data_IF_477043218522
#
_entry.id   IF_477043218522
#
_cell.length_a   1.000
_cell.length_b   1.000
_cell.length_c   1.000
_cell.angle_alpha   90.00
_cell.angle_beta   90.00
_cell.angle_gamma   90.00
#
_symmetry.space_group_name_H-M   'P 1'
#
loop_
_entity.id
_entity.type
_entity.pdbx_description
1 polymer ?
#
# COMPACT_ATOMS: atom_id res chain seq x y z
N UNK A 1 8.72 8.14 -24.27
CA UNK A 1 9.41 6.69 -24.87
C UNK A 1 8.05 5.97 -23.96
N UNK A 2 7.20 5.92 -23.07
CA UNK A 2 6.46 4.99 -23.03
C UNK A 2 5.65 4.63 -23.77
N UNK A 3 4.98 5.06 -24.87
CA UNK A 3 4.11 5.11 -25.64
C UNK A 3 4.59 3.71 -26.73
N UNK A 4 5.55 3.70 -27.12
CA UNK A 4 6.36 3.28 -28.20
C UNK A 4 6.46 1.31 -27.47
N UNK A 5 6.30 1.09 -25.82
CA UNK A 5 6.60 0.05 -25.46
C UNK A 5 4.91 -0.34 -25.42
N UNK A 6 4.02 0.36 -24.91
CA UNK A 6 2.97 -0.15 -25.03
C UNK A 6 2.00 -0.54 -26.45
N UNK A 7 2.14 -0.04 -27.66
CA UNK A 7 1.80 -0.49 -28.95
C UNK A 7 2.66 -2.04 -29.26
N UNK A 8 4.03 -2.38 -28.96
CA UNK A 8 4.75 -3.50 -29.21
C UNK A 8 3.62 -4.70 -28.35
N UNK A 9 2.83 -4.29 -27.32
CA UNK A 9 2.11 -5.46 -26.44
C UNK A 9 0.88 -6.14 -26.86
N UNK A 10 -0.10 -5.30 -27.72
CA UNK A 10 -1.32 -5.65 -28.33
C UNK A 10 -1.26 -6.18 -29.84
N UNK A 11 -0.38 -6.28 -30.31
CA UNK A 11 -0.28 -6.73 -31.64
C UNK A 11 -0.63 -5.96 -32.57
N UNK A 12 -0.71 -6.04 -33.68
CA UNK A 12 -0.44 -5.10 -34.87
C UNK A 12 -1.67 -4.67 -35.24
N UNK A 13 -2.33 -3.73 -34.39
CA UNK A 13 -3.92 -2.81 -34.80
C UNK A 13 -4.75 -2.23 -33.75
N UNK A 14 -4.61 -3.02 -32.61
CA UNK A 14 -5.66 -2.91 -31.39
C UNK A 14 -5.64 -1.90 -30.62
N UNK A 15 -6.51 -1.48 -30.05
CA UNK A 15 -7.04 -0.45 -29.26
C UNK A 15 -6.00 -0.46 -28.31
N UNK A 16 -5.61 0.81 -27.67
CA UNK A 16 -4.42 0.71 -26.71
C UNK A 16 -5.22 2.28 -25.70
N UNK A 17 -4.54 2.10 -24.08
CA UNK A 17 -5.30 2.86 -22.98
C UNK A 17 -3.69 3.45 -22.77
N UNK A 18 -3.94 4.42 -22.17
CA UNK A 18 -2.75 5.50 -21.70
C UNK A 18 -3.13 6.21 -20.66
N UNK A 19 -2.93 5.96 -19.30
CA UNK A 19 -3.50 6.83 -18.35
C UNK A 19 -2.47 8.10 -17.25
N UNK A 20 -2.68 8.79 -17.61
CA UNK A 20 -2.08 10.43 -17.07
C UNK A 20 -2.71 10.62 -15.91
N UNK A 21 -1.70 10.88 -14.74
CA UNK A 21 -2.38 11.43 -13.53
C UNK A 21 -1.72 12.88 -13.38
N UNK A 22 -2.78 13.00 -12.82
CA UNK A 22 -2.59 14.78 -12.45
C UNK A 22 -2.04 15.31 -11.53
N UNK A 23 -1.44 14.12 -10.68
CA UNK A 23 -0.63 14.26 -9.37
C UNK A 23 -0.49 12.66 -8.70
N UNK A 24 0.74 12.26 -8.82
CA UNK A 24 1.53 11.29 -8.24
C UNK A 24 1.12 11.12 -6.52
N UNK A 25 1.37 12.51 -5.78
CA UNK A 25 1.35 11.89 -4.79
C UNK A 25 0.15 12.18 -3.53
N UNK A 26 0.12 11.08 -3.30
CA UNK A 26 -1.12 10.74 -2.58
C UNK A 26 -1.32 10.40 -0.86
N UNK A 27 -2.17 10.39 -0.42
CA UNK A 27 -2.74 10.18 0.96
C UNK A 27 -3.90 9.03 1.12
N UNK A 28 -3.76 8.06 1.95
CA UNK A 28 -4.96 7.50 2.38
C UNK A 28 -5.93 8.18 2.43
N UNK A 29 -7.33 8.00 2.30
CA UNK A 29 -8.65 8.58 2.41
C UNK A 29 -8.49 10.23 1.50
N UNK A 30 -7.34 9.95 0.58
CA UNK A 30 -7.48 11.41 -0.35
C UNK A 30 -7.90 10.66 -1.99
N UNK A 31 -8.16 11.94 -2.89
CA UNK A 31 -8.36 11.13 -4.27
C UNK A 31 -7.56 11.61 -5.27
N UNK A 32 -7.22 9.83 -5.91
CA UNK A 32 -6.15 10.74 -7.02
C UNK A 32 -6.84 10.97 -8.52
N UNK A 33 -6.29 11.76 -9.40
CA UNK A 33 -6.79 12.39 -10.41
C UNK A 33 -6.54 12.00 -11.62
N UNK A 34 -6.78 12.50 -12.88
CA UNK A 34 -6.34 11.58 -13.83
C UNK A 34 -7.17 11.70 -15.17
N UNK A 35 -6.63 11.06 -16.00
CA UNK A 35 -7.82 11.05 -17.91
C UNK A 35 -6.58 9.78 -18.19
N UNK A 36 -8.07 8.89 -18.88
CA UNK A 36 -7.17 7.85 -19.54
C UNK A 36 -7.67 7.99 -20.88
N UNK A 37 -6.39 7.98 -22.18
CA UNK A 37 -6.56 8.33 -23.00
C UNK A 37 -6.33 7.03 -23.81
N UNK A 38 -8.16 6.65 -24.97
CA UNK A 38 -7.67 5.30 -25.16
C UNK A 38 -7.70 5.94 -27.03
N UNK A 39 -6.97 4.92 -27.67
CA UNK A 39 -6.61 5.12 -29.23
C UNK A 39 -7.38 3.50 -29.71
N UNK A 40 -7.89 4.44 -30.55
CA UNK A 40 -8.82 3.07 -31.44
C UNK A 40 -7.38 2.48 -32.17
N UNK A 41 -7.84 0.90 -32.73
CA UNK A 41 -6.87 0.53 -33.51
C UNK A 41 -7.08 0.83 -34.56
N UNK A 42 -6.92 0.12 -35.78
CA UNK A 42 -7.17 -0.08 -37.35
C UNK A 42 -8.47 -0.32 -37.71
N UNK A 43 -9.49 -0.95 -37.16
CA UNK A 43 -10.48 -1.37 -37.36
C UNK A 43 -11.51 -1.39 -36.05
N UNK A 44 -12.87 -0.71 -36.74
CA UNK A 44 -13.43 -0.75 -35.31
C UNK A 44 -13.48 -2.16 -34.14
N UNK A 45 -13.43 -1.58 -33.02
CA UNK A 45 -13.67 -2.53 -31.77
C UNK A 45 -14.63 -2.38 -31.17
N UNK A 46 -15.26 -3.37 -30.37
CA UNK A 46 -16.38 -3.84 -29.72
C UNK A 46 -15.85 -3.58 -27.90
N UNK A 47 -15.80 -2.47 -27.19
CA UNK A 47 -15.37 -2.12 -25.75
C UNK A 47 -16.70 -2.60 -24.59
N UNK A 48 -16.29 -3.67 -24.21
CA UNK A 48 -17.61 -4.20 -22.96
C UNK A 48 -17.15 -3.22 -21.87
N UNK A 49 -15.97 -2.33 -21.48
CA UNK A 49 -15.90 -1.46 -20.58
C UNK A 49 -14.29 -0.70 -20.36
N UNK A 50 -14.41 -0.03 -19.43
CA UNK A 50 -13.47 0.35 -18.82
C UNK A 50 -13.03 0.79 -17.32
N UNK A 51 -12.42 0.62 -16.85
CA UNK A 51 -12.23 1.08 -15.63
C UNK A 51 -10.94 1.43 -15.13
N UNK A 52 -10.68 1.89 -13.64
CA UNK A 52 -9.28 1.98 -12.85
C UNK A 52 -9.41 2.12 -11.76
N UNK A 53 -8.37 1.53 -10.83
CA UNK A 53 -8.34 0.48 -10.12
C UNK A 53 -6.76 1.22 -9.17
N UNK A 54 -6.83 0.52 -7.90
CA UNK A 54 -5.62 0.39 -7.34
C UNK A 54 -5.00 -0.74 -7.29
N UNK A 55 -3.65 -1.46 -7.16
CA UNK A 55 -3.22 -2.25 -7.19
C UNK A 55 -1.60 -2.33 -6.30
N UNK A 56 -1.58 -3.46 -6.04
CA UNK A 56 -0.48 -3.47 -4.78
C UNK A 56 0.55 -4.64 -5.31
N UNK A 57 1.85 -4.79 -4.48
CA UNK A 57 2.38 -6.33 -4.78
C UNK A 57 2.60 -6.43 -3.15
N UNK A 58 1.52 -7.74 -3.43
CA UNK A 58 1.32 -8.32 -1.78
C UNK A 58 2.07 -9.61 -1.97
N UNK A 59 2.75 -10.28 -0.69
CA UNK A 59 3.42 -11.34 0.02
C UNK A 59 2.69 -12.33 0.13
N UNK A 60 2.37 -13.14 -0.69
CA UNK A 60 1.37 -14.43 -0.35
C UNK A 60 2.30 -15.54 0.06
N UNK A 61 2.27 -16.49 1.23
CA UNK A 61 2.72 -17.59 1.89
C UNK A 61 1.82 -18.75 1.58
N UNK A 62 2.27 -20.25 1.12
CA UNK A 62 1.42 -20.79 1.10
C UNK A 62 2.52 -22.30 1.03
N UNK A 63 2.23 -22.55 2.31
CA UNK A 63 3.25 -23.78 2.77
C UNK A 63 4.31 -23.24 3.10
N UNK A 64 5.68 -23.73 2.14
CA UNK A 64 6.87 -23.56 2.83
C UNK A 64 7.16 -22.32 1.44
N UNK A 65 6.17 -22.16 0.97
CA UNK A 65 6.57 -21.08 -0.06
C UNK A 65 5.90 -19.51 -0.03
N UNK A 66 6.98 -18.53 -0.02
CA UNK A 66 6.00 -17.21 -0.18
C UNK A 66 6.83 -17.11 -1.73
N UNK A 67 5.31 -16.10 -2.32
CA UNK A 67 5.52 -15.36 -3.43
C UNK A 67 4.52 -14.15 -3.78
N UNK A 68 5.41 -12.88 -4.18
CA UNK A 68 4.36 -12.23 -4.54
C UNK A 68 3.50 -11.68 -5.48
N UNK A 69 2.24 -11.58 -5.41
CA UNK A 69 1.09 -10.92 -6.29
C UNK A 69 0.48 -9.83 -6.06
N UNK A 70 0.42 -9.78 -7.80
CA UNK A 70 -0.72 -8.13 -7.49
C UNK A 70 -2.15 -8.12 -7.76
N UNK A 71 -2.31 -7.63 -6.46
CA UNK A 71 -3.71 -7.20 -5.35
C UNK A 71 -4.18 -6.31 -6.32
N UNK A 72 -5.40 -6.44 -6.77
CA UNK A 72 -6.18 -5.25 -7.20
C UNK A 72 -7.47 -4.83 -6.45
N UNK A 73 -7.13 -3.63 -5.25
CA UNK A 73 -8.11 -3.83 -3.89
C UNK A 73 -8.73 -2.63 -3.90
N UNK A 74 -9.31 -1.96 -5.19
CA UNK A 74 -10.63 -0.93 -5.35
C UNK A 74 -10.24 -1.43 -6.38
N UNK A 75 -11.79 -0.38 -7.26
CA UNK A 75 -11.72 -0.30 -8.80
C UNK A 75 -13.01 0.24 -9.07
N UNK A 76 -13.01 1.17 -10.10
CA UNK A 76 -14.04 2.21 -10.42
C UNK A 76 -14.50 1.75 -11.97
N UNK A 77 -15.49 1.51 -12.31
CA UNK A 77 -16.19 2.00 -13.89
C UNK A 77 -16.29 3.32 -14.26
N UNK A 78 -15.53 3.47 -15.24
CA UNK A 78 -15.81 4.56 -15.94
C UNK A 78 -16.84 5.00 -17.18
N UNK A 79 -16.70 3.53 -17.46
CA UNK A 79 -18.04 3.43 -18.62
C UNK A 79 -18.09 2.23 -19.34
N UNK A 80 -19.60 2.13 -19.42
CA UNK A 80 -20.15 0.60 -20.04
C UNK A 80 -19.14 0.34 -21.13
N UNK A 81 -20.19 -0.62 -22.10
CA UNK A 81 -19.89 -0.66 -23.33
C UNK A 81 -20.26 0.03 -24.83
N UNK A 82 -19.50 0.32 -25.23
CA UNK A 82 -19.59 1.16 -26.80
C UNK A 82 -18.57 0.75 -27.49
N UNK A 83 -18.58 1.31 -29.02
CA UNK A 83 -18.17 0.91 -30.05
C UNK A 83 -16.69 1.91 -30.19
N UNK A 84 -15.86 1.08 -30.36
CA UNK A 84 -14.54 2.43 -30.20
C UNK A 84 -14.38 2.30 -32.06
N UNK A 85 -14.59 3.43 -32.91
CA UNK A 85 -14.12 3.62 -33.93
C UNK A 85 -12.86 3.56 -34.27
N UNK A 86 -12.33 2.89 -35.30
CA UNK A 86 -10.85 2.85 -35.81
C UNK A 86 -10.34 4.44 -35.57
N UNK A 87 -9.18 4.50 -35.40
CA UNK A 87 -8.20 5.59 -35.09
C UNK A 87 -9.13 6.62 -34.32
N UNK A 88 -9.96 6.45 -33.34
CA UNK A 88 -10.64 7.43 -32.71
C UNK A 88 -9.75 7.78 -31.58
N UNK A 89 -9.36 8.93 -30.95
CA UNK A 89 -8.90 9.04 -30.06
C UNK A 89 -10.33 9.77 -28.71
N UNK A 90 -10.00 9.09 -27.63
CA UNK A 90 -10.88 9.16 -26.41
C UNK A 90 -10.24 9.66 -25.02
N UNK A 91 -10.70 11.07 -24.22
CA UNK A 91 -10.19 11.04 -23.02
C UNK A 91 -11.70 11.40 -22.10
N UNK A 92 -10.98 9.95 -21.43
CA UNK A 92 -11.84 10.13 -20.12
C UNK A 92 -11.27 10.52 -18.50
N UNK A 93 -12.00 11.39 -18.32
CA UNK A 93 -11.31 12.03 -16.79
C UNK A 93 -12.21 11.33 -15.65
N UNK A 94 -11.14 10.97 -14.79
CA UNK A 94 -11.33 10.32 -13.44
C UNK A 94 -10.96 10.97 -12.41
N UNK A 95 -11.60 10.49 -11.00
CA UNK A 95 -11.56 10.91 -9.83
C UNK A 95 -11.79 9.03 -9.37
N UNK A 96 -10.08 8.86 -8.03
CA UNK A 96 -10.76 7.59 -7.90
C UNK A 96 -10.05 7.61 -5.78
N UNK A 97 -11.05 6.89 -5.43
CA UNK A 97 -10.42 7.50 -4.16
C UNK A 97 -9.58 6.61 -3.48
N UNK A 98 -8.97 6.91 -2.63
CA UNK A 98 -7.84 6.39 -2.19
C UNK A 98 -8.16 5.65 -0.74
N UNK A 99 -8.18 4.39 -0.46
CA UNK A 99 -8.57 4.09 0.70
C UNK A 99 -7.94 4.31 1.73
N UNK A 100 -8.86 4.22 3.26
CA UNK A 100 -7.57 4.91 4.72
C UNK A 100 -6.38 3.77 4.70
N UNK A 101 -6.71 2.26 4.42
CA UNK A 101 -5.39 1.32 4.99
C UNK A 101 -4.73 0.91 3.77
N UNK A 102 -4.54 2.13 1.96
CA UNK A 102 -3.76 1.72 1.33
C UNK A 102 -2.10 1.76 1.56
N UNK A 103 -1.38 0.82 1.66
CA UNK A 103 0.34 1.26 1.88
C UNK A 103 1.08 2.36 1.89
N UNK A 104 1.58 2.86 2.74
CA UNK A 104 2.31 4.00 2.53
C UNK A 104 3.58 3.41 1.70
N UNK A 105 3.89 4.33 1.02
CA UNK A 105 5.23 3.97 -0.12
C UNK A 105 6.07 4.81 -0.35
N UNK A 106 6.24 5.60 0.53
CA UNK A 106 7.24 7.22 0.67
C UNK A 106 6.82 7.68 1.88
N UNK A 107 8.12 7.89 2.52
CA UNK A 107 8.48 8.58 3.66
C UNK A 107 9.57 9.51 3.33
N UNK A 108 8.84 11.28 4.18
CA UNK A 108 10.23 11.97 3.96
C UNK A 108 10.60 12.52 2.54
N UNK A 109 9.95 12.05 1.44
CA UNK A 109 10.58 11.65 0.05
C UNK A 109 11.39 10.92 -0.02
N UNK A 110 11.45 9.64 0.61
CA UNK A 110 12.48 8.77 0.19
C UNK A 110 11.05 7.33 -0.08
N UNK A 111 11.56 6.88 -1.47
CA UNK A 111 10.57 5.54 -1.61
C UNK A 111 10.55 4.77 -0.30
N UNK A 112 9.72 3.83 0.34
CA UNK A 112 10.00 2.76 1.12
C UNK A 112 10.31 1.40 -0.17
N UNK A 113 11.73 0.98 0.15
CA UNK A 113 11.49 0.02 -0.67
C UNK A 113 10.98 -1.54 -0.35
N UNK A 114 10.43 -1.81 -2.13
CA UNK A 114 9.10 -2.92 -1.69
C UNK A 114 8.50 -3.07 -2.00
N UNK A 115 7.87 -1.80 -1.55
CA UNK A 115 5.95 -1.23 -1.89
C UNK A 115 6.14 -0.86 -3.18
N UNK A 116 5.51 -0.98 -4.28
CA UNK A 116 4.68 -0.84 -5.39
C UNK A 116 3.04 -0.60 -4.90
N UNK A 117 2.65 0.44 -4.94
CA UNK A 117 1.46 1.10 -5.46
C UNK A 117 1.15 1.67 -6.14
N UNK A 118 -0.18 1.05 -7.33
CA UNK A 118 -0.42 1.85 -8.55
C UNK A 118 -1.78 2.02 -9.42
N UNK A 119 -2.05 2.92 -10.05
CA UNK A 119 -3.29 3.40 -10.72
C UNK A 119 -3.25 2.26 -11.76
N UNK A 120 -4.19 1.09 -11.44
CA UNK A 120 -4.48 0.78 -12.92
C UNK A 120 -5.45 0.85 -13.44
N UNK A 121 -5.12 0.86 -14.91
CA UNK A 121 -6.31 1.17 -15.82
C UNK A 121 -6.58 -0.41 -16.63
N UNK A 122 -8.00 -0.92 -16.83
CA UNK A 122 -8.33 -2.03 -18.31
C UNK A 122 -9.62 -1.40 -18.81
N UNK A 123 -9.04 -1.03 -20.16
CA UNK A 123 -10.15 -1.02 -21.14
C UNK A 123 -10.37 -3.03 -21.69
N UNK A 124 -11.48 -3.35 -21.44
CA UNK A 124 -11.77 -4.58 -21.64
C UNK A 124 -12.43 -4.68 -23.19
N UNK A 125 -12.03 -5.64 -24.19
CA UNK A 125 -12.26 -5.73 -25.53
C UNK A 125 -13.20 -6.97 -25.66
N UNK A 126 -14.09 -7.20 -26.56
CA UNK A 126 -14.62 -7.84 -26.57
C UNK A 126 -13.81 -9.23 -27.81
N UNK A 127 -13.66 -10.07 -27.09
CA UNK A 127 -13.45 -11.15 -28.69
C UNK A 127 -11.77 -10.72 -28.47
N UNK A 128 -11.28 -10.19 -27.59
CA UNK A 128 -9.78 -9.51 -27.97
C UNK A 128 -8.75 -9.76 -26.68
N UNK A 129 -7.80 -9.72 -26.41
CA UNK A 129 -6.81 -9.23 -25.15
C UNK A 129 -7.05 -8.15 -24.51
N UNK A 130 -7.27 -8.00 -23.89
CA UNK A 130 -7.53 -6.52 -22.99
C UNK A 130 -6.32 -5.67 -22.86
N UNK A 131 -6.41 -4.33 -23.37
CA UNK A 131 -5.73 -3.59 -22.81
C UNK A 131 -5.04 -2.87 -21.77
N UNK A 132 -4.28 -2.49 -20.88
CA UNK A 132 -4.13 -2.77 -19.42
C UNK A 132 -3.04 -1.32 -19.15
N UNK A 133 -2.44 -0.58 -18.47
CA UNK A 133 -1.69 0.29 -17.57
C UNK A 133 -1.35 0.55 -16.39
N UNK A 134 -0.47 0.37 -16.27
CA UNK A 134 0.10 0.77 -14.55
C UNK A 134 0.80 2.15 -14.11
N UNK A 135 0.27 2.86 -13.59
CA UNK A 135 1.03 4.06 -13.30
C UNK A 135 1.55 3.93 -11.89
N UNK A 136 2.49 4.25 -11.64
CA UNK A 136 2.98 4.07 -10.15
C UNK A 136 2.78 5.47 -9.39
N UNK A 137 2.13 5.22 -8.28
CA UNK A 137 1.33 6.55 -7.03
C UNK A 137 2.46 6.63 -6.00
N UNK A 138 3.01 7.61 -5.22
CA UNK A 138 3.72 8.09 -4.22
C UNK A 138 2.36 8.09 -3.02
N UNK A 139 2.50 6.98 -2.54
CA UNK A 139 1.24 7.31 -0.90
C UNK A 139 2.13 7.90 0.50
N UNK A 140 1.63 8.86 0.64
CA UNK A 140 2.47 9.57 1.91
C UNK A 140 2.13 9.40 3.17
N UNK A 141 2.60 8.80 4.07
CA UNK A 141 1.80 8.71 5.33
C UNK A 141 0.78 9.80 5.85
N UNK A 142 -0.28 9.68 6.03
CA UNK A 142 -0.99 10.85 7.29
C UNK A 142 -0.36 11.17 8.21
N UNK A 143 -0.90 12.61 8.55
CA UNK A 143 -0.41 13.11 9.70
C UNK A 143 -0.71 12.19 10.78
N UNK A 144 -0.64 11.43 11.53
CA UNK A 144 -1.25 10.82 12.64
C UNK A 144 -0.15 9.68 12.02
N UNK A 145 0.19 8.86 11.41
CA UNK A 145 1.43 8.13 11.31
C UNK A 145 2.64 8.72 10.76
N UNK A 146 2.49 9.68 10.28
CA UNK A 146 3.82 10.28 10.60
C UNK A 146 4.19 10.39 11.96
N UNK A 147 3.43 11.16 12.91
CA UNK A 147 3.61 11.35 14.34
C UNK A 147 4.35 9.79 14.90
N UNK A 148 3.88 8.98 14.64
CA UNK A 148 4.30 7.64 15.59
C UNK A 148 5.61 7.00 14.54
N UNK A 149 5.90 7.00 13.52
CA UNK A 149 6.85 7.43 12.23
C UNK A 149 7.78 7.63 12.95
N UNK A 150 7.88 9.25 13.16
CA UNK A 150 9.05 9.91 13.73
C UNK A 150 9.27 9.80 15.45
N UNK A 151 8.44 9.29 16.49
CA UNK A 151 8.52 8.80 17.92
C UNK A 151 9.39 7.93 17.11
N UNK A 152 9.44 6.67 16.28
CA UNK A 152 10.28 5.81 15.99
C UNK A 152 12.10 6.05 15.96
N UNK A 153 11.93 7.36 14.99
CA UNK A 153 13.52 7.34 14.47
C UNK A 153 13.39 8.30 15.85
N UNK A 154 13.15 9.43 16.69
CA UNK A 154 13.41 10.14 17.67
C UNK A 154 13.72 8.85 19.00
N UNK A 155 13.37 8.08 19.25
CA UNK A 155 14.01 7.05 19.68
C UNK A 155 14.98 5.97 19.54
N UNK A 156 15.43 6.16 18.11
CA UNK A 156 16.40 5.65 17.71
C UNK A 156 16.53 4.51 16.92
N UNK A 157 15.29 4.13 16.58
CA UNK A 157 14.68 2.79 15.49
C UNK A 157 15.40 3.14 14.19
N UNK A 158 16.00 2.29 13.85
CA UNK A 158 16.30 1.92 11.86
C UNK A 158 15.33 1.67 11.36
N UNK A 159 15.20 2.10 10.31
CA UNK A 159 14.04 1.46 9.24
C UNK A 159 15.02 -0.10 8.72
N UNK A 160 14.20 -1.10 8.34
CA UNK A 160 15.05 -2.57 7.90
C UNK A 160 14.66 -2.45 6.62
N UNK A 161 12.76 -2.59 6.54
CA UNK A 161 12.47 -2.91 5.09
C UNK A 161 10.97 -2.66 5.39
N UNK A 162 10.16 -2.92 4.24
CA UNK A 162 8.55 -2.79 4.29
C UNK A 162 7.96 -3.56 3.45
N UNK A 163 6.64 -4.42 4.04
CA UNK A 163 6.31 -5.03 3.17
C UNK A 163 4.54 -5.61 2.92
N UNK A 164 4.07 -6.22 2.07
CA UNK A 164 2.30 -6.01 2.31
C UNK A 164 2.27 -7.77 2.63
N UNK A 165 1.72 -7.80 3.48
CA UNK A 165 1.27 -9.57 3.68
C UNK A 165 -0.17 -9.84 3.72
N UNK A 166 -0.71 -10.85 3.58
CA UNK A 166 -1.66 -11.19 2.97
C UNK A 166 -2.71 -11.73 4.17
N UNK A 167 -3.12 -11.24 5.01
CA UNK A 167 -3.80 -11.79 6.12
C UNK A 167 -4.59 -10.55 6.75
N UNK A 168 -4.98 -10.79 7.85
CA UNK A 168 -6.23 -9.93 8.55
C UNK A 168 -5.38 -9.83 10.23
N UNK A 169 -5.33 -8.38 10.58
CA UNK A 169 -4.55 -8.48 11.75
C UNK A 169 -5.80 -8.29 12.47
N UNK A 170 -5.91 -9.41 13.71
CA UNK A 170 -7.23 -9.47 14.79
C UNK A 170 -7.23 -8.43 15.69
N UNK A 171 -8.30 -8.13 15.92
CA UNK A 171 -8.52 -6.80 16.94
C UNK A 171 -8.62 -5.78 16.48
N UNK A 172 -8.15 -5.56 14.88
CA UNK A 172 -8.31 -4.33 14.22
C UNK A 172 -9.70 -3.83 13.40
N UNK A 173 -10.50 -3.28 12.40
CA UNK A 173 -10.95 -2.30 11.73
C UNK A 173 -10.68 -2.67 10.55
N UNK A 174 -9.29 -3.63 10.15
CA UNK A 174 -9.03 -3.72 8.62
C UNK A 174 -10.24 -4.67 7.64
N UNK A 175 -10.50 -3.64 6.23
CA UNK A 175 -10.83 -3.85 5.75
C UNK A 175 -10.27 -4.64 4.19
N UNK A 176 -8.93 -4.67 4.10
CA UNK A 176 -8.62 -5.00 2.94
C UNK A 176 -8.13 -6.05 3.42
N UNK A 177 -7.72 -6.94 2.10
CA UNK A 177 -6.66 -8.85 2.37
C UNK A 177 -5.85 -8.81 2.89
N UNK A 178 -5.21 -7.73 2.70
CA UNK A 178 -4.02 -7.59 3.38
C UNK A 178 -3.42 -6.29 4.16
N UNK A 179 -1.93 -5.99 4.54
CA UNK A 179 -1.99 -5.32 5.53
C UNK A 179 -0.34 -4.78 5.09
N UNK A 180 -0.07 -3.72 5.67
CA UNK A 180 1.34 -3.10 5.57
C UNK A 180 2.37 -3.30 7.18
N UNK A 181 3.21 -4.17 6.88
CA UNK A 181 4.46 -3.99 7.54
C UNK A 181 5.44 -3.02 7.59
N UNK A 182 5.82 -2.58 8.39
CA UNK A 182 7.28 -1.49 8.48
C UNK A 182 8.05 -1.57 9.60
N UNK A 183 9.49 -2.09 9.34
CA UNK A 183 10.31 -3.37 9.94
C UNK A 183 11.02 -2.43 10.29
N UNK A 184 11.41 -2.62 11.71
CA UNK A 184 12.80 -1.44 12.44
C UNK A 184 13.68 -2.54 13.16
N UNK A 185 14.91 -2.26 12.93
CA UNK A 185 16.20 -2.56 14.02
C UNK A 185 15.93 -1.91 15.49
N UNK A 186 16.02 -2.04 16.59
CA UNK A 186 15.45 -1.72 17.64
C UNK A 186 16.74 -1.16 18.33
N UNK A 187 17.40 -0.30 18.62
CA UNK A 187 18.61 0.47 19.41
C UNK A 187 19.04 -0.46 20.51
N UNK A 188 20.42 0.02 20.76
CA UNK A 188 20.86 -1.14 22.08
C UNK A 188 19.80 -1.15 23.61
N UNK A 189 19.16 0.33 24.04
CA UNK A 189 18.42 0.40 24.71
C UNK A 189 17.29 -0.49 24.80
N UNK A 190 16.60 -1.52 23.55
CA UNK A 190 15.72 -2.37 23.89
C UNK A 190 16.17 -3.64 23.17
N UNK A 191 17.48 -4.28 23.98
CA UNK A 191 18.60 -5.30 23.90
C UNK A 191 17.52 -6.94 23.90
N UNK A 192 15.93 -6.81 23.96
CA UNK A 192 15.29 -8.07 24.20
C UNK A 192 14.04 -7.88 23.07
N UNK A 193 14.85 -7.13 22.19
CA UNK A 193 13.79 -7.28 20.54
C UNK A 193 15.11 -7.23 19.85
N UNK A 194 14.87 -8.11 18.57
CA UNK A 194 15.57 -7.82 17.33
C UNK A 194 14.56 -7.67 16.38
N UNK A 195 13.36 -7.55 16.46
CA UNK A 195 12.86 -6.44 15.57
C UNK A 195 11.77 -5.67 15.78
N UNK A 196 11.36 -4.93 15.41
CA UNK A 196 9.29 -4.12 15.54
C UNK A 196 9.17 -3.90 14.20
N UNK A 197 7.83 -4.65 14.27
CA UNK A 197 7.18 -4.69 12.94
C UNK A 197 6.03 -3.32 13.45
N UNK A 198 5.64 -2.28 12.63
CA UNK A 198 4.81 -1.63 12.30
C UNK A 198 3.32 -1.86 11.31
N UNK A 199 2.61 -2.09 11.97
CA UNK A 199 1.63 -1.86 10.78
C UNK A 199 -0.04 -0.72 11.28
N UNK A 200 -0.37 0.16 10.35
CA UNK A 200 -1.52 0.85 10.57
C UNK A 200 -2.30 0.17 9.68
N UNK A 201 -3.84 0.76 10.24
CA UNK A 201 -4.93 0.20 9.88
C UNK A 201 -6.32 1.55 10.41
N UNK A 202 -6.27 2.09 9.42
CA UNK A 202 -7.37 3.75 9.39
C UNK A 202 -8.51 3.53 8.95
N UNK A 203 -9.11 4.31 9.35
CA UNK A 203 -10.45 4.92 8.56
C UNK A 203 -10.57 6.58 8.70
N UNK A 204 -11.75 6.88 8.24
CA UNK A 204 -11.64 8.35 8.65
C UNK A 204 -11.73 9.33 10.03
N UNK A 205 -11.72 8.57 10.73
CA UNK A 205 -11.54 8.76 12.10
C UNK A 205 -10.84 8.62 13.06
N UNK A 206 -9.89 7.30 12.81
CA UNK A 206 -8.71 6.46 13.79
C UNK A 206 -7.91 5.79 13.25
N UNK A 207 -7.22 5.52 13.61
CA UNK A 207 -5.95 4.71 12.98
C UNK A 207 -5.93 3.56 14.08
N UNK A 208 -5.62 1.83 14.02
CA UNK A 208 -5.35 1.58 14.66
C UNK A 208 -3.78 1.27 14.39
N UNK A 209 -3.12 1.24 15.33
CA UNK A 209 -1.28 1.50 15.56
C UNK A 209 -1.21 -0.10 16.08
N UNK A 210 -0.74 -0.70 15.49
CA UNK A 210 -0.37 -2.42 16.38
C UNK A 210 1.18 -2.61 15.87
N UNK A 211 1.80 -3.44 16.89
CA UNK A 211 3.17 -3.57 17.15
C UNK A 211 3.47 -5.33 17.19
N UNK A 212 4.55 -5.74 16.74
CA UNK A 212 4.87 -6.62 16.38
C UNK A 212 6.14 -6.84 16.63
N UNK A 213 6.43 -7.31 18.23
CA UNK A 213 7.99 -7.40 19.01
C UNK A 213 8.40 -8.60 18.54
N UNK A 214 9.68 -9.05 17.77
CA UNK A 214 9.75 -10.22 17.68
C UNK A 214 11.22 -10.07 19.04
N UNK A 215 10.88 -11.21 20.09
CA UNK A 215 12.18 -11.10 21.20
C UNK A 215 13.25 -12.20 20.88
N UNK A 216 14.50 -11.75 21.06
CA UNK A 216 16.07 -12.63 21.04
C UNK A 216 15.26 -13.86 21.96
N UNK A 217 15.75 -15.20 21.42
CA UNK A 217 14.99 -16.33 22.57
C UNK A 217 16.69 -15.80 23.50
N UNK A 218 16.01 -16.84 24.85
CA UNK A 218 16.67 -16.91 26.21
C UNK A 218 17.60 -18.16 25.70
N UNK A 219 18.22 -18.51 27.17
CA UNK A 219 19.11 -19.32 27.15
C UNK A 219 17.89 -20.80 27.62
N UNK A 220 16.84 -20.05 27.71
CA UNK A 220 15.58 -21.24 28.14
C UNK A 220 14.20 -20.88 27.75
N UNK A 221 14.15 -20.35 26.58
CA UNK A 221 12.63 -20.11 26.35
C UNK A 221 12.94 -19.67 24.20
N UNK A 222 12.53 -20.36 23.76
CA UNK A 222 12.22 -20.00 22.31
C UNK A 222 11.55 -18.67 22.29
N UNK A 223 12.20 -17.75 21.21
CA UNK A 223 11.77 -16.36 21.06
C UNK A 223 10.02 -16.57 20.37
N UNK A 224 9.31 -15.65 21.44
CA UNK A 224 8.02 -15.30 21.11
C UNK A 224 7.62 -13.79 20.76
N UNK A 225 6.66 -13.87 19.56
CA UNK A 225 6.04 -12.68 19.51
C UNK A 225 5.24 -12.08 20.50
N UNK A 226 5.24 -10.33 20.22
CA UNK A 226 4.30 -10.07 21.49
C UNK A 226 3.80 -8.80 20.95
N UNK A 227 2.23 -8.82 20.21
CA UNK A 227 1.44 -8.10 19.93
C UNK A 227 1.35 -7.26 20.82
N UNK A 228 1.16 -6.05 20.35
CA UNK A 228 0.49 -4.85 20.88
C UNK A 228 -0.43 -3.59 19.93
N UNK A 229 -1.36 -3.23 20.93
CA UNK A 229 -2.58 -2.32 19.54
C UNK A 229 -2.53 -0.83 20.58
N UNK A 230 -2.94 -0.38 19.72
CA UNK A 230 -3.56 1.15 20.51
C UNK A 230 -4.43 2.12 19.25
N UNK A 231 -5.47 2.73 19.48
CA UNK A 231 -5.86 3.34 18.82
C UNK A 231 -5.51 4.96 18.72
N UNK A 232 -5.30 5.48 17.39
CA UNK A 232 -4.69 6.96 17.67
C UNK A 232 -6.19 7.58 16.63
N UNK A 233 -6.52 8.77 17.43
CA UNK A 233 -7.63 9.58 16.80
C UNK A 233 -6.61 10.41 15.49
N UNK A 234 -7.50 10.63 14.54
CA UNK A 234 -6.56 11.44 13.45
C UNK A 234 -6.62 12.70 13.31
N UNK A 235 -7.44 13.16 14.51
CA UNK A 235 -8.01 14.80 14.41
C UNK A 235 -6.82 15.19 15.83
N UNK A 236 -6.83 14.77 17.05
CA UNK A 236 -5.81 15.04 18.35
C UNK A 236 -5.05 14.17 18.47
N UNK A 237 -4.37 13.56 17.60
CA UNK A 237 -3.08 12.77 17.71
C UNK A 237 -1.98 13.75 17.87
N UNK A 238 -1.86 14.92 17.83
CA UNK A 238 -0.89 16.39 18.17
C UNK A 238 -0.73 16.46 20.28
N UNK A 239 -1.60 15.87 20.65
CA UNK A 239 -1.84 15.92 22.19
C UNK A 239 -1.11 14.63 22.98
N UNK A 240 -0.45 13.56 21.70
CA UNK A 240 0.06 12.60 22.77
C UNK A 240 1.41 12.63 22.67
N UNK A 241 2.54 12.31 23.43
CA UNK A 241 3.85 12.52 23.52
C UNK A 241 4.41 11.21 22.88
N UNK A 242 4.04 10.78 21.48
CA UNK A 242 4.34 9.70 20.93
C UNK A 242 5.81 8.34 21.39
N UNK A 243 6.58 9.42 21.46
CA UNK A 243 7.80 9.02 22.00
C UNK A 243 7.64 8.28 23.34
N UNK A 244 7.12 9.64 24.12
CA UNK A 244 7.41 8.94 25.83
C UNK A 244 6.60 7.66 25.66
N UNK A 245 5.53 7.50 25.12
CA UNK A 245 4.16 6.59 25.21
C UNK A 245 4.15 5.16 24.37
N UNK A 246 5.36 5.23 23.17
CA UNK A 246 6.10 4.40 22.72
C UNK A 246 7.59 3.47 23.69
N UNK A 247 8.07 4.43 24.20
CA UNK A 247 9.46 4.17 25.07
C UNK A 247 8.99 3.11 26.20
N UNK A 248 8.11 3.88 27.11
CA UNK A 248 6.99 2.74 28.17
C UNK A 248 7.21 1.39 27.59
N UNK A 249 5.73 1.33 26.92
CA UNK A 249 5.53 -0.07 26.10
C UNK A 249 6.49 -0.91 25.54
N UNK A 250 8.03 0.19 24.91
CA UNK A 250 8.89 -1.41 24.30
C UNK A 250 10.25 -1.18 25.43
N UNK A 251 10.12 -0.50 26.66
CA UNK A 251 10.56 -0.67 27.61
C UNK A 251 10.40 -1.82 28.61
N UNK A 252 8.69 -2.01 28.80
CA UNK A 252 8.01 -3.52 29.62
C UNK A 252 8.71 -4.11 29.04
N UNK A 253 8.34 -4.32 27.15
CA UNK A 253 8.32 -6.32 27.00
C UNK A 253 9.89 -6.14 26.53
N UNK A 254 10.85 -4.84 26.11
CA UNK A 254 12.53 -5.69 26.39
C UNK A 254 12.92 -5.52 27.77
N UNK A 255 12.29 -5.55 28.40
CA UNK A 255 12.78 -5.45 30.38
C UNK A 255 12.66 -6.39 30.97
N UNK A 256 11.17 -7.61 30.34
CA UNK A 256 11.09 -8.31 30.93
C UNK A 256 12.22 -9.88 30.78
N UNK A 257 13.70 -9.71 31.48
CA UNK A 257 14.17 -11.08 31.94
C UNK A 257 13.29 -11.84 32.81
N UNK A 258 12.75 -12.62 32.50
CA UNK A 258 12.38 -13.91 33.45
C UNK A 258 13.22 -13.67 34.38
N UNK A 259 12.77 -13.61 35.70
CA UNK A 259 13.46 -13.56 36.88
C UNK A 259 12.49 -14.57 37.60
N UNK A 260 13.40 -16.44 37.51
CA UNK A 260 13.47 -17.61 37.90
C UNK A 260 14.78 -18.18 37.83
#
# INVERSE_FOLDING_TARGET
MAFKKLLASLGAGGASVETVLTEVNVVPGGVVQGEVRIQGGSVDQEIEGLSVGLQAKVEVESGDQEYKQDIEFTRVSLGGAFTLQANAVHAVPFGLEIPWETPITTIDGQALRGMNVGVTTELAIARAVDSGDLDPVSVHPLPAQKAILDAFVQLGFRFKNADLERGHIRGTRQQLLFYQEIEFFPPQQYRGLNQVELSFVADGNAMDVVLEMDKKPGLFSEGSDTFRSFQVGLHDYQSTDWAAYLNQWLSEVGSKRNWF
#
